data_IF_424277587636
#
_entry.id   IF_424277587636
#
_cell.length_a   1.000
_cell.length_b   1.000
_cell.length_c   1.000
_cell.angle_alpha   90.00
_cell.angle_beta   90.00
_cell.angle_gamma   90.00
#
_symmetry.space_group_name_H-M   'P 1'
#
loop_
_entity.id
_entity.type
_entity.pdbx_description
1 polymer ?
#
# COMPACT_ATOMS: atom_id res chain seq x y z
N UNK A 1 11.46 -9.62 20.63
CA UNK A 1 11.39 -8.41 20.18
C UNK A 1 9.51 -8.64 18.75
N UNK A 2 8.86 -8.40 19.28
CA UNK A 2 7.29 -8.39 18.20
C UNK A 2 7.55 -7.47 17.73
N UNK A 3 8.38 -7.49 16.16
CA UNK A 3 7.95 -6.51 15.39
C UNK A 3 8.68 -7.05 13.85
N UNK A 4 7.51 -7.12 13.31
CA UNK A 4 7.75 -7.75 11.39
C UNK A 4 7.60 -6.63 10.55
N UNK A 5 9.12 -6.37 9.79
CA UNK A 5 8.92 -5.34 9.41
C UNK A 5 8.64 -5.62 8.03
N UNK A 6 7.95 -5.22 6.90
CA UNK A 6 7.57 -5.15 5.70
C UNK A 6 9.13 -5.22 4.50
N UNK A 7 9.60 -6.56 3.87
CA UNK A 7 11.21 -6.45 3.46
C UNK A 7 11.63 -5.15 2.32
N UNK A 8 10.65 -4.37 2.01
CA UNK A 8 10.86 -2.99 0.56
C UNK A 8 10.39 -1.84 1.67
N UNK A 9 11.08 -1.32 2.24
CA UNK A 9 11.08 0.24 2.86
C UNK A 9 10.23 0.93 2.50
N UNK A 10 9.24 1.60 3.14
CA UNK A 10 7.96 2.51 2.54
C UNK A 10 8.47 3.83 3.24
N UNK A 11 9.21 4.85 2.45
CA UNK A 11 9.72 5.80 3.18
C UNK A 11 8.61 6.70 3.68
N UNK A 12 8.20 7.35 5.44
CA UNK A 12 7.29 7.80 5.67
C UNK A 12 6.25 7.53 5.41
N UNK A 13 5.81 5.90 6.13
CA UNK A 13 4.49 5.47 5.56
C UNK A 13 3.55 5.90 6.60
N UNK A 14 2.76 6.26 5.42
CA UNK A 14 1.30 7.50 6.22
C UNK A 14 -0.01 7.09 6.64
N UNK A 15 -0.20 6.07 5.58
CA UNK A 15 -1.36 5.16 5.61
C UNK A 15 -1.02 3.69 5.49
N UNK A 16 -2.00 2.82 6.00
CA UNK A 16 -1.88 1.54 6.11
C UNK A 16 -3.37 1.08 5.54
N UNK A 17 -3.62 -0.37 4.66
CA UNK A 17 -4.87 -1.00 4.71
C UNK A 17 -4.26 -2.57 4.26
N UNK A 18 -5.36 -3.00 5.25
CA UNK A 18 -5.13 -4.72 5.47
C UNK A 18 -6.84 -5.49 4.50
N UNK A 19 -5.98 -6.52 3.91
CA UNK A 19 -6.94 -7.58 3.55
C UNK A 19 -6.29 -8.86 4.07
N UNK A 20 -7.17 -9.94 3.85
CA UNK A 20 -7.38 -11.27 4.36
C UNK A 20 -5.96 -11.96 3.47
N UNK A 21 -5.22 -11.45 2.78
CA UNK A 21 -4.14 -11.40 1.63
C UNK A 21 -2.86 -10.54 1.69
N UNK A 22 -3.04 -9.65 1.42
CA UNK A 22 -2.28 -8.37 1.39
C UNK A 22 -2.43 -6.77 2.65
N UNK A 23 -1.10 -6.50 2.87
CA UNK A 23 -1.06 -5.39 3.55
C UNK A 23 -0.81 -4.52 1.78
N UNK A 24 -1.26 -2.90 2.36
CA UNK A 24 -1.05 -2.10 1.14
C UNK A 24 -0.57 -0.95 2.29
N UNK A 25 0.68 -0.40 1.91
CA UNK A 25 1.16 1.21 2.65
C UNK A 25 1.46 2.12 1.23
N UNK A 26 0.66 2.88 2.15
CA UNK A 26 0.50 4.45 1.37
C UNK A 26 2.22 5.19 1.89
N UNK A 27 2.32 5.17 0.96
CA UNK A 27 4.08 6.19 1.14
C UNK A 27 4.38 7.64 0.65
N UNK A 28 5.01 8.38 1.41
CA UNK A 28 5.08 9.54 1.35
C UNK A 28 6.09 10.03 -0.06
N UNK A 29 6.47 9.15 -0.93
CA UNK A 29 6.97 9.26 -2.02
C UNK A 29 5.68 9.52 -3.26
N UNK A 30 5.01 9.04 -2.60
CA UNK A 30 3.32 8.30 -3.48
C UNK A 30 3.05 7.45 -4.21
N UNK A 31 3.66 6.11 -3.84
CA UNK A 31 3.77 4.92 -4.28
C UNK A 31 2.98 4.24 -3.27
N UNK A 32 2.43 3.13 -3.65
CA UNK A 32 1.73 2.13 -2.72
C UNK A 32 2.03 1.08 -3.00
N UNK A 33 2.80 0.60 -1.87
CA UNK A 33 3.73 -0.99 -1.73
C UNK A 33 2.46 -1.92 -1.26
N UNK A 34 1.99 -3.38 -1.69
CA UNK A 34 1.61 -4.21 -1.38
C UNK A 34 2.38 -5.06 -0.74
N UNK A 35 1.97 -5.67 0.17
CA UNK A 35 2.86 -7.26 0.51
C UNK A 35 2.13 -7.99 0.49
N UNK A 36 2.34 -9.37 0.30
CA UNK A 36 1.71 -10.52 0.48
C UNK A 36 2.14 -11.48 2.21
N UNK A 37 0.81 -11.61 3.00
CA UNK A 37 0.65 -11.87 4.06
C UNK A 37 1.24 -13.64 3.95
N UNK A 38 1.31 -14.51 3.40
CA UNK A 38 1.12 -15.90 2.91
C UNK A 38 3.04 -15.90 2.69
N UNK A 39 3.70 -15.41 2.04
CA UNK A 39 5.03 -14.71 2.43
C UNK A 39 5.91 -13.87 2.68
N UNK A 40 5.68 -13.95 4.56
CA UNK A 40 6.20 -13.23 5.43
C UNK A 40 6.14 -11.56 4.83
N UNK A 41 5.10 -11.14 4.15
CA UNK A 41 4.81 -10.00 3.40
C UNK A 41 6.39 -9.34 2.79
N UNK A 42 6.76 -10.23 2.08
CA UNK A 42 7.33 -10.01 0.54
C UNK A 42 6.28 -9.11 -0.01
N UNK A 43 7.03 -7.83 -0.70
CA UNK A 43 6.88 -7.24 -1.81
C UNK A 43 6.25 -8.14 -2.54
N UNK A 44 4.89 -7.83 -2.77
CA UNK A 44 4.47 -8.25 -4.30
C UNK A 44 4.12 -7.45 -5.46
N UNK A 45 4.06 -6.22 -4.95
CA UNK A 45 3.52 -5.22 -5.85
C UNK A 45 3.73 -3.88 -5.58
N UNK A 46 4.89 -2.91 -6.34
CA UNK A 46 4.67 -1.29 -6.28
C UNK A 46 3.43 -0.39 -7.57
N UNK A 47 2.48 0.08 -7.23
CA UNK A 47 1.48 1.00 -7.92
C UNK A 47 2.12 2.47 -7.81
N UNK A 48 2.32 2.91 -8.71
CA UNK A 48 2.96 4.78 -8.60
C UNK A 48 2.19 5.11 -9.90
N UNK A 49 1.12 6.08 -9.67
CA UNK A 49 0.73 7.02 -10.45
C UNK A 49 1.20 8.38 -10.32
N UNK A 50 1.14 8.78 -8.86
CA UNK A 50 1.80 10.42 -8.25
C UNK A 50 2.93 10.22 -7.60
N UNK A 51 3.62 11.75 -7.38
CA UNK A 51 4.44 11.62 -6.37
C UNK A 51 3.90 12.40 -5.29
N UNK A 52 2.77 12.68 -5.33
CA UNK A 52 2.27 13.09 -3.65
C UNK A 52 2.01 12.06 -3.03
N UNK A 53 1.57 12.46 -1.55
CA UNK A 53 1.24 11.76 -0.31
C UNK A 53 0.46 11.07 -0.59
N UNK A 54 0.44 9.59 -0.37
CA UNK A 54 -1.03 8.81 -0.33
C UNK A 54 -1.44 8.61 1.05
N UNK A 55 -2.36 9.69 1.17
CA UNK A 55 -2.89 9.97 3.26
C UNK A 55 -4.06 9.03 3.40
N UNK A 56 -4.79 8.11 2.58
CA UNK A 56 -6.04 7.38 3.21
C UNK A 56 -6.23 6.30 2.17
N UNK A 57 -6.10 5.18 2.57
CA UNK A 57 -6.23 4.05 1.98
C UNK A 57 -7.31 3.06 2.69
N UNK A 58 -8.65 2.40 1.70
CA UNK A 58 -8.74 1.18 2.24
C UNK A 58 -9.05 0.09 0.69
N UNK A 59 -8.70 -1.19 1.85
CA UNK A 59 -8.21 -1.90 0.69
C UNK A 59 -9.68 -3.15 0.97
N UNK A 60 -10.49 -3.62 0.33
CA UNK A 60 -11.53 -5.07 0.18
C UNK A 60 -10.99 -6.17 -1.05
N UNK A 61 -10.70 -7.00 -0.53
CA UNK A 61 -10.37 -8.28 -1.37
C UNK A 61 -9.13 -7.77 -2.04
N UNK A 62 -9.51 -7.92 -3.11
CA UNK A 62 -8.56 -7.22 -4.03
C UNK A 62 -8.66 -5.59 -4.66
N UNK A 63 -9.70 -5.19 -4.13
CA UNK A 63 -9.73 -3.35 -4.69
C UNK A 63 -9.00 -2.63 -3.53
N UNK A 64 -8.43 -1.88 -4.34
CA UNK A 64 -7.49 -0.72 -3.15
C UNK A 64 -8.23 0.73 -3.90
N UNK A 65 -8.76 1.50 -2.87
CA UNK A 65 -9.10 3.04 -2.81
C UNK A 65 -8.34 3.51 -2.27
N UNK A 66 -7.03 4.66 -3.13
CA UNK A 66 -6.04 5.21 -2.26
C UNK A 66 -5.85 6.74 -2.39
N UNK A 67 -6.35 7.56 -1.44
CA UNK A 67 -6.21 9.03 -1.73
C UNK A 67 -5.09 9.93 -1.30
N UNK A 68 -4.88 10.37 -1.89
CA UNK A 68 -3.61 11.59 -2.09
C UNK A 68 -3.53 13.27 -2.24
N UNK A 69 -2.58 13.92 -1.91
CA UNK A 69 -2.54 15.14 -1.88
C UNK A 69 -2.86 16.20 -3.14
N UNK A 70 -2.40 15.43 -4.47
CA UNK A 70 -3.27 15.85 -5.84
C UNK A 70 -4.48 15.60 -5.82
N UNK A 71 -5.86 15.64 -5.04
CA UNK A 71 -6.74 16.19 -5.18
C UNK A 71 -7.80 14.40 -5.88
N UNK A 72 -7.10 13.13 -6.32
CA UNK A 72 -7.28 12.28 -6.79
C UNK A 72 -7.44 11.50 -6.32
N UNK A 73 -8.82 9.84 -6.16
CA UNK A 73 -8.94 9.25 -5.92
C UNK A 73 -8.51 7.58 -7.15
N UNK A 74 -7.79 6.95 -6.71
CA UNK A 74 -7.08 5.93 -7.32
C UNK A 74 -7.89 4.76 -7.10
N UNK A 75 -8.30 3.89 -8.00
CA UNK A 75 -8.59 1.83 -7.54
C UNK A 75 -7.41 1.31 -8.43
N UNK A 76 -7.48 0.42 -7.74
CA UNK A 76 -6.08 -0.45 -8.22
C UNK A 76 -6.77 -1.64 -7.93
N UNK A 77 -6.47 -2.64 -8.71
CA UNK A 77 -6.77 -4.29 -8.74
C UNK A 77 -5.47 -4.86 -8.45
N UNK A 78 -5.44 -5.34 -7.19
CA UNK A 78 -3.71 -5.56 -6.61
C UNK A 78 -3.83 -7.13 -7.07
N UNK A 79 -4.29 -7.31 -7.75
CA UNK A 79 -4.43 -8.97 -8.46
C UNK A 79 -3.85 -9.11 -9.59
N UNK A 80 -4.39 -8.03 -10.36
CA UNK A 80 -3.63 -8.03 -11.66
C UNK A 80 -2.01 -7.61 -11.49
#
# INVERSE_FOLDING_TARGET
>A
DFGLTAQAACPSAVSLAWSAQFLAAGCGDGAVRIYEHSKDFLLAKELRDTNQMINSMVLFGQILAAGGDDSKIRIYDVSQ
#
